data_IF_523430911922
#
_entry.id   IF_523430911922
#
_cell.length_a   1.000
_cell.length_b   1.000
_cell.length_c   1.000
_cell.angle_alpha   90.00
_cell.angle_beta   90.00
_cell.angle_gamma   90.00
#
_symmetry.space_group_name_H-M   'P 1'
#
loop_
_entity.id
_entity.type
_entity.pdbx_description
1 polymer ?
#
# COMPACT_ATOMS: atom_id res chain seq x y z
N UNK A 1 -49.08 -54.65 -2.86
CA UNK A 1 -48.01 -54.17 -3.58
C UNK A 1 -48.09 -53.10 -4.19
N UNK A 2 -47.70 -51.99 -2.82
CA UNK A 2 -47.51 -50.43 -4.09
C UNK A 2 -47.03 -49.47 -2.56
N UNK A 3 -45.71 -49.48 -2.93
CA UNK A 3 -44.80 -48.29 -3.08
C UNK A 3 -44.88 -47.34 -2.17
N UNK A 4 -44.43 -47.43 -0.84
CA UNK A 4 -43.82 -46.65 0.36
C UNK A 4 -42.65 -45.59 -0.50
N UNK A 5 -43.22 -44.58 0.66
CA UNK A 5 -42.75 -42.97 0.13
C UNK A 5 -41.78 -43.15 0.95
N UNK A 6 -40.27 -42.74 0.74
CA UNK A 6 -38.88 -42.33 1.37
C UNK A 6 -38.78 -40.71 1.44
N UNK A 7 -39.25 -40.16 3.05
CA UNK A 7 -38.90 -38.56 3.47
C UNK A 7 -37.68 -38.30 2.95
N UNK A 8 -37.04 -37.33 2.17
CA UNK A 8 -36.07 -36.42 1.81
C UNK A 8 -35.23 -35.58 2.85
N UNK A 9 -34.39 -36.21 3.38
CA UNK A 9 -33.74 -35.16 4.68
C UNK A 9 -33.31 -33.98 3.57
N UNK A 10 -33.29 -32.83 4.05
CA UNK A 10 -32.78 -31.50 3.63
C UNK A 10 -31.08 -31.47 3.65
N UNK A 11 -30.45 -30.90 2.60
CA UNK A 11 -28.86 -30.48 2.60
C UNK A 11 -28.76 -29.34 3.63
N UNK A 12 -27.18 -30.16 4.51
CA UNK A 12 -27.00 -29.89 5.09
C UNK A 12 -25.79 -28.69 5.17
N UNK A 13 -26.17 -27.18 5.45
CA UNK A 13 -25.42 -26.32 5.07
C UNK A 13 -24.30 -26.20 6.27
N UNK A 14 -23.12 -26.91 5.68
CA UNK A 14 -21.63 -26.72 6.54
C UNK A 14 -20.91 -26.45 4.87
N UNK A 15 -21.06 -24.96 4.80
CA UNK A 15 -19.86 -24.43 4.22
C UNK A 15 -18.70 -24.83 4.58
N UNK A 16 -17.36 -24.81 3.64
CA UNK A 16 -16.30 -25.00 4.43
C UNK A 16 -16.04 -23.42 4.67
N UNK A 17 -15.81 -23.60 6.29
CA UNK A 17 -14.75 -22.75 6.92
C UNK A 17 -13.82 -22.84 6.91
N UNK A 18 -13.14 -21.93 5.64
CA UNK A 18 -11.63 -21.45 5.39
C UNK A 18 -11.41 -20.52 6.81
N UNK A 19 -9.95 -20.94 6.70
CA UNK A 19 -9.16 -20.79 8.26
C UNK A 19 -8.95 -19.44 7.80
N UNK A 20 -9.10 -18.63 8.76
CA UNK A 20 -8.10 -17.70 8.53
C UNK A 20 -6.66 -17.74 8.43
N UNK A 21 -5.69 -16.97 7.49
CA UNK A 21 -4.51 -17.66 7.24
C UNK A 21 -3.86 -17.42 8.58
N UNK A 22 -2.96 -18.00 9.28
CA UNK A 22 -2.42 -17.82 10.34
C UNK A 22 -1.43 -17.09 9.92
N UNK A 23 -1.19 -16.11 11.34
CA UNK A 23 -0.15 -14.93 11.40
C UNK A 23 1.47 -15.84 10.65
N UNK A 24 1.49 -15.02 9.37
CA UNK A 24 2.51 -15.11 8.43
C UNK A 24 3.99 -13.74 9.37
N UNK A 25 4.97 -15.25 9.92
CA UNK A 25 5.77 -14.72 10.89
C UNK A 25 6.46 -13.73 9.56
N UNK A 26 6.37 -13.05 8.75
CA UNK A 26 6.81 -12.13 7.45
C UNK A 26 6.29 -10.65 7.54
N UNK A 27 7.29 -9.98 6.89
CA UNK A 27 6.07 -8.77 6.44
C UNK A 27 5.57 -8.84 4.88
N UNK A 28 4.43 -8.29 5.00
CA UNK A 28 3.45 -7.90 4.29
C UNK A 28 3.30 -7.06 2.96
N UNK A 29 3.50 -6.93 2.03
CA UNK A 29 2.99 -5.83 0.39
C UNK A 29 1.89 -5.31 0.74
N UNK A 30 1.79 -4.38 0.50
CA UNK A 30 0.50 -3.30 -0.31
C UNK A 30 0.75 -2.96 -1.44
N UNK A 31 0.35 -3.85 -2.41
CA UNK A 31 0.35 -3.06 -3.69
C UNK A 31 -0.40 -2.07 -4.02
N UNK A 32 0.33 -0.99 -4.94
CA UNK A 32 -0.19 0.27 -4.83
C UNK A 32 -0.34 0.68 -6.18
N UNK A 33 -1.41 0.11 -6.92
CA UNK A 33 -1.55 0.52 -8.83
C UNK A 33 -2.09 1.89 -8.69
N UNK A 34 -2.39 2.61 -9.92
CA UNK A 34 -2.66 3.56 -10.98
C UNK A 34 -2.20 4.21 -12.05
N UNK A 35 -3.17 5.16 -12.50
CA UNK A 35 -2.47 5.93 -13.72
C UNK A 35 -1.54 6.73 -13.27
N UNK A 36 -0.55 6.89 -14.22
CA UNK A 36 0.81 7.50 -13.76
C UNK A 36 0.15 9.26 -13.45
N UNK A 37 0.85 9.96 -12.44
CA UNK A 37 0.70 11.22 -11.71
C UNK A 37 -0.29 11.41 -10.85
N UNK A 38 -0.64 9.86 -10.85
CA UNK A 38 -2.33 9.74 -9.48
C UNK A 38 -1.69 10.28 -8.06
N UNK A 39 -0.29 10.25 -8.09
CA UNK A 39 0.21 10.56 -6.57
C UNK A 39 0.43 9.36 -5.93
N UNK A 40 0.96 8.14 -6.56
CA UNK A 40 1.61 7.14 -5.83
C UNK A 40 2.38 7.47 -5.04
N UNK A 41 3.54 7.90 -5.71
CA UNK A 41 4.75 7.92 -4.92
C UNK A 41 4.67 8.78 -3.53
N UNK A 42 3.40 10.08 -3.94
CA UNK A 42 3.78 11.05 -2.88
C UNK A 42 2.74 10.48 -1.85
N UNK A 43 1.78 9.63 -2.18
CA UNK A 43 1.41 8.65 -0.54
C UNK A 43 1.86 7.67 -0.21
N UNK A 44 2.47 7.27 -0.71
CA UNK A 44 3.78 5.99 -0.38
C UNK A 44 4.39 6.65 0.60
N UNK A 45 5.47 7.98 0.22
CA UNK A 45 6.21 8.72 1.13
C UNK A 45 5.31 9.43 2.25
N UNK A 46 4.16 9.88 1.93
CA UNK A 46 3.45 10.04 3.72
C UNK A 46 2.79 9.18 4.38
N UNK A 47 2.87 8.04 3.88
CA UNK A 47 2.89 6.73 4.53
C UNK A 47 3.80 6.22 5.96
N UNK A 48 4.95 6.93 5.72
CA UNK A 48 6.17 6.88 6.14
C UNK A 48 6.68 4.91 6.48
N UNK A 49 6.59 4.42 5.23
CA UNK A 49 6.84 2.80 5.09
C UNK A 49 7.82 3.09 4.22
N UNK A 50 8.98 1.61 4.41
CA UNK A 50 9.58 1.14 2.80
C UNK A 50 9.33 1.22 1.47
N UNK A 51 9.55 1.77 0.93
CA UNK A 51 8.94 1.84 -0.77
C UNK A 51 9.61 1.01 -1.87
N UNK A 52 9.24 -0.09 -2.08
CA UNK A 52 9.80 -0.61 -3.67
C UNK A 52 8.93 -0.18 -4.94
N UNK A 53 9.82 0.87 -5.35
CA UNK A 53 9.73 1.28 -6.94
C UNK A 53 9.31 -0.05 -8.44
N UNK A 54 8.38 -0.73 -8.44
CA UNK A 54 8.12 -0.78 -9.41
C UNK A 54 8.47 -0.69 -10.85
N UNK A 55 8.77 0.50 -11.18
CA UNK A 55 9.27 1.13 -12.05
C UNK A 55 10.76 0.80 -12.31
N UNK A 56 11.16 0.67 -11.25
CA UNK A 56 12.79 -0.05 -11.62
C UNK A 56 12.77 -1.00 -12.00
N UNK A 57 12.25 -1.86 -12.59
CA UNK A 57 11.70 -3.56 -12.74
C UNK A 57 11.48 -3.36 -14.58
N UNK A 58 11.68 -1.94 -15.16
CA UNK A 58 11.44 -1.83 -16.33
C UNK A 58 12.75 -2.43 -17.52
N UNK A 59 12.40 -3.46 -18.26
CA UNK A 59 13.41 -3.49 -19.52
C UNK A 59 13.82 -2.79 -19.88
N UNK A 60 15.31 -3.45 -20.22
CA UNK A 60 15.78 -2.27 -21.10
C UNK A 60 15.73 -1.49 -22.11
N UNK A 61 15.90 -0.84 -22.80
CA UNK A 61 15.23 -0.16 -24.21
C UNK A 61 15.56 -0.26 -25.58
N UNK A 62 16.37 -1.28 -25.62
CA UNK A 62 17.30 -2.00 -26.28
C UNK A 62 16.72 -3.73 -26.43
N UNK A 63 16.36 -3.62 -25.66
CA UNK A 63 15.59 -5.25 -25.39
C UNK A 63 14.45 -6.06 -26.19
N UNK A 64 15.06 -7.13 -26.82
CA UNK A 64 14.51 -7.20 -28.65
C UNK A 64 13.18 -8.24 -27.93
N UNK A 65 12.69 -8.56 -26.68
CA UNK A 65 11.76 -8.59 -26.63
C UNK A 65 10.57 -7.85 -25.99
N UNK A 66 10.50 -6.63 -26.34
CA UNK A 66 9.71 -5.33 -25.46
C UNK A 66 8.75 -5.68 -27.17
N UNK A 67 7.69 -5.11 -26.25
CA UNK A 67 6.64 -5.11 -27.38
C UNK A 67 5.86 -4.02 -27.88
N UNK A 68 5.89 -3.82 -29.10
CA UNK A 68 5.62 -3.11 -29.84
C UNK A 68 4.10 -2.61 -30.15
N UNK A 69 4.04 -0.73 -30.18
CA UNK A 69 2.77 -0.21 -30.15
C UNK A 69 2.57 -0.85 -31.68
N UNK A 70 0.88 -0.70 -31.67
CA UNK A 70 0.10 -1.53 -32.95
C UNK A 70 0.17 -0.69 -34.35
N UNK A 71 0.62 0.89 -34.17
CA UNK A 71 1.05 1.88 -35.35
C UNK A 71 2.38 1.37 -36.07
N UNK A 72 3.21 1.03 -35.12
CA UNK A 72 4.41 0.51 -35.25
C UNK A 72 5.69 2.20 -35.02
N UNK A 73 5.10 3.35 -33.82
CA UNK A 73 5.53 4.64 -33.48
C UNK A 73 6.31 3.84 -32.40
N UNK A 74 6.84 2.63 -31.67
CA UNK A 74 7.84 2.57 -31.07
C UNK A 74 7.33 1.42 -30.21
N UNK A 75 8.14 0.75 -28.98
CA UNK A 75 7.72 0.16 -27.88
C UNK A 75 6.42 0.75 -27.31
N UNK A 76 5.50 -0.25 -26.53
CA UNK A 76 4.78 -0.56 -26.19
C UNK A 76 5.03 -0.89 -24.82
N UNK A 77 4.89 0.39 -23.87
CA UNK A 77 5.66 0.24 -22.14
C UNK A 77 4.66 0.51 -21.31
N UNK A 78 3.14 0.19 -21.73
CA UNK A 78 1.96 -0.02 -21.26
C UNK A 78 1.55 -1.52 -21.02
N UNK A 79 2.24 -2.32 -21.82
CA UNK A 79 1.96 -3.84 -22.25
C UNK A 79 2.71 -4.53 -21.11
N UNK A 80 2.10 -5.70 -20.46
CA UNK A 80 2.76 -6.63 -19.19
C UNK A 80 4.10 -7.41 -19.59
N UNK A 81 4.52 -7.25 -20.75
CA UNK A 81 5.61 -7.84 -21.23
C UNK A 81 6.96 -6.74 -21.04
N UNK A 82 6.41 -5.48 -20.82
CA UNK A 82 7.62 -4.59 -21.44
C UNK A 82 8.27 -4.71 -19.92
N UNK A 83 8.23 -5.34 -18.79
CA UNK A 83 8.84 -5.37 -17.16
C UNK A 83 8.88 -6.70 -16.83
N UNK A 84 10.30 -7.18 -16.06
CA UNK A 84 10.12 -8.24 -15.31
C UNK A 84 9.53 -8.53 -14.35
N UNK A 85 8.51 -8.88 -14.54
CA UNK A 85 7.31 -9.48 -13.50
C UNK A 85 7.73 -10.51 -12.63
N UNK A 86 8.68 -11.04 -12.93
CA UNK A 86 8.99 -12.28 -11.76
C UNK A 86 9.95 -11.71 -10.95
N UNK A 87 11.16 -10.85 -11.52
CA UNK A 87 11.70 -10.24 -10.57
C UNK A 87 11.50 -9.29 -9.34
N UNK A 88 10.55 -8.57 -10.05
CA UNK A 88 9.58 -7.28 -8.74
C UNK A 88 8.87 -8.51 -8.27
N UNK A 89 8.92 -9.76 -8.39
CA UNK A 89 7.73 -10.94 -7.06
C UNK A 89 8.66 -11.57 -6.52
N UNK A 90 10.37 -11.50 -6.98
CA UNK A 90 11.12 -12.45 -6.17
C UNK A 90 11.78 -11.18 -4.88
N UNK A 91 11.86 -9.43 -5.92
CA UNK A 91 12.09 -8.52 -4.42
C UNK A 91 11.12 -8.56 -3.48
N UNK A 92 9.67 -8.74 -3.96
CA UNK A 92 8.93 -8.70 -2.94
C UNK A 92 8.90 -9.76 -1.95
N UNK A 93 8.96 -10.96 -2.02
CA UNK A 93 9.27 -12.14 -1.56
C UNK A 93 10.45 -12.39 -0.54
N UNK A 94 11.70 -11.43 -1.34
CA UNK A 94 13.06 -11.57 -0.30
C UNK A 94 12.59 -10.11 0.54
N UNK A 95 12.10 -8.73 0.76
CA UNK A 95 11.54 -8.18 1.65
C UNK A 95 10.53 -8.69 2.78
N UNK A 96 9.67 -9.34 1.98
CA UNK A 96 8.69 -9.93 2.85
C UNK A 96 8.91 -11.20 4.14
N UNK A 97 10.27 -11.99 3.40
CA UNK A 97 11.02 -13.10 4.54
C UNK A 97 12.39 -12.62 5.10
N UNK A 98 12.71 -11.85 4.19
CA UNK A 98 14.54 -11.48 4.82
C UNK A 98 14.34 -10.40 5.18
N UNK A 99 13.75 -9.37 4.82
CA UNK A 99 13.51 -7.76 5.34
C UNK A 99 14.51 -7.31 4.35
N UNK A 100 15.19 -7.69 3.34
CA UNK A 100 16.07 -7.23 2.78
C UNK A 100 15.67 -7.63 1.12
N UNK A 101 16.51 -6.49 0.28
CA UNK A 101 16.37 -7.00 -0.94
C UNK A 101 17.15 -6.52 -2.10
N UNK A 102 17.94 -6.25 -2.96
CA UNK A 102 18.59 -6.31 -4.09
C UNK A 102 17.57 -5.68 -5.53
N UNK A 103 17.19 -4.41 -5.54
CA UNK A 103 16.65 -3.82 -6.05
C UNK A 103 17.33 -2.74 -7.59
N UNK A 104 17.39 -3.00 -8.66
CA UNK A 104 17.05 -2.42 -9.50
C UNK A 104 17.64 -0.81 -9.62
N UNK A 105 17.99 -0.11 -10.30
CA UNK A 105 17.75 1.13 -10.12
C UNK A 105 17.97 1.80 -11.53
N UNK A 106 16.22 1.64 -12.14
CA UNK A 106 16.50 1.96 -13.45
C UNK A 106 16.37 4.04 -13.94
N UNK A 107 17.27 4.25 -15.11
CA UNK A 107 16.87 5.71 -15.75
C UNK A 107 16.24 5.68 -16.69
N UNK A 108 15.37 6.20 -16.77
CA UNK A 108 14.51 6.76 -17.96
C UNK A 108 15.46 7.43 -18.90
N UNK A 109 16.28 8.35 -18.51
CA UNK A 109 16.86 9.14 -19.40
C UNK A 109 17.62 8.11 -20.19
N UNK A 110 18.24 7.36 -19.77
CA UNK A 110 19.12 6.52 -20.13
C UNK A 110 18.84 5.14 -20.78
N UNK A 111 17.61 4.87 -20.57
CA UNK A 111 16.77 3.71 -21.00
C UNK A 111 16.84 2.58 -20.73
N UNK A 112 17.79 2.29 -19.53
CA UNK A 112 17.64 1.11 -19.28
C UNK A 112 18.48 0.93 -17.79
N UNK A 113 18.83 -0.28 -17.35
CA UNK A 113 19.42 -0.35 -15.49
C UNK A 113 20.10 0.37 -15.57
N UNK A 114 20.92 1.39 -14.23
CA UNK A 114 22.02 1.77 -14.24
C UNK A 114 23.15 0.88 -12.81
N UNK A 115 22.20 0.40 -12.51
CA UNK A 115 23.01 -0.70 -11.39
C UNK A 115 22.16 -1.19 -10.22
N UNK A 116 22.37 -1.22 -8.81
CA UNK A 116 21.04 -1.86 -8.29
C UNK A 116 21.44 -1.23 -6.61
N UNK A 117 20.31 -1.23 -6.35
CA UNK A 117 20.23 -0.80 -4.38
C UNK A 117 19.59 -1.73 -3.64
N UNK A 118 20.28 -1.94 -2.52
CA UNK A 118 19.68 -2.52 -0.96
C UNK A 118 18.21 -1.79 -0.89
N UNK A 119 17.37 -2.54 -0.89
CA UNK A 119 16.45 -2.16 0.03
C UNK A 119 16.09 -2.77 1.38
N UNK A 120 16.10 -2.05 2.08
CA UNK A 120 15.85 -2.96 3.78
C UNK A 120 14.20 -2.19 4.35
N UNK A 121 14.07 -3.50 5.11
CA UNK A 121 12.59 -3.03 5.56
C UNK A 121 13.06 -2.32 7.17
N UNK A 122 14.36 -2.66 8.08
CA UNK A 122 14.87 -2.24 9.17
C UNK A 122 13.25 -2.36 10.34
N UNK A 123 13.08 -3.74 9.90
CA UNK A 123 11.96 -4.51 10.78
C UNK A 123 10.28 -3.82 10.65
N UNK A 124 10.40 -3.74 9.80
CA UNK A 124 8.81 -3.04 9.27
C UNK A 124 8.16 -4.28 8.70
N UNK A 125 7.06 -4.61 9.43
CA UNK A 125 5.72 -5.57 9.18
C UNK A 125 5.20 -5.61 7.81
N UNK A 126 5.17 -3.83 7.34
CA UNK A 126 4.27 -3.55 6.02
C UNK A 126 5.50 -3.02 5.14
N UNK A 127 5.42 -2.64 3.72
CA UNK A 127 6.26 -2.09 2.79
C UNK A 127 4.85 -1.90 1.73
N UNK A 128 5.31 -0.71 1.06
CA UNK A 128 4.64 -0.52 -0.01
C UNK A 128 5.18 -1.41 -1.32
N UNK A 129 4.35 -1.32 -2.51
CA UNK A 129 4.91 -1.96 -3.64
C UNK A 129 4.55 -0.99 -4.80
N UNK A 130 4.59 0.27 -5.15
CA UNK A 130 4.24 1.40 -6.08
C UNK A 130 4.62 0.90 -7.68
N UNK A 131 3.74 0.94 -8.63
CA UNK A 131 4.14 0.90 -10.03
C UNK A 131 2.35 1.06 -10.90
N UNK A 132 2.35 1.46 -12.30
CA UNK A 132 1.32 0.84 -13.18
C UNK A 132 1.23 -0.30 -12.91
N UNK A 133 2.01 -1.33 -12.84
CA UNK A 133 1.85 -2.70 -12.84
C UNK A 133 1.74 -3.36 -11.40
N UNK A 134 1.43 -2.93 -10.51
CA UNK A 134 1.59 -3.64 -8.96
C UNK A 134 0.00 -4.48 -9.30
N UNK A 135 -0.80 -4.18 -9.85
CA UNK A 135 -2.35 -4.45 -10.00
C UNK A 135 -1.58 -6.41 -10.62
N UNK A 136 -0.83 -6.55 -11.46
CA UNK A 136 -0.58 -7.82 -11.97
C UNK A 136 0.24 -8.44 -11.10
N UNK A 137 0.57 -8.29 -10.04
CA UNK A 137 1.04 -9.02 -8.86
C UNK A 137 0.33 -9.28 -8.04
N UNK A 138 -0.59 -9.61 -8.20
CA UNK A 138 -1.96 -9.43 -6.96
C UNK A 138 -2.15 -10.60 -6.71
N UNK A 139 -2.92 -11.63 -7.72
CA UNK A 139 -2.87 -13.12 -7.57
C UNK A 139 -1.49 -13.82 -6.87
N UNK A 140 -0.66 -13.45 -7.47
CA UNK A 140 0.69 -14.13 -7.11
C UNK A 140 0.93 -13.75 -5.55
N UNK A 141 1.09 -12.45 -4.83
CA UNK A 141 1.26 -11.84 -3.79
C UNK A 141 0.03 -12.82 -2.99
N UNK A 142 -1.15 -12.87 -3.32
CA UNK A 142 -2.12 -13.57 -2.77
C UNK A 142 -2.07 -14.78 -2.71
N UNK A 143 -1.78 -15.73 -3.62
CA UNK A 143 -1.59 -16.92 -3.30
C UNK A 143 -0.03 -17.53 -2.45
N UNK A 144 1.03 -16.86 -2.58
CA UNK A 144 2.16 -16.84 -1.31
C UNK A 144 1.85 -16.15 -0.60
N UNK A 145 0.24 -15.64 0.61
CA UNK A 145 0.11 -14.77 0.97
C UNK A 145 1.06 -13.98 1.90
N UNK A 146 1.30 -13.09 0.71
CA UNK A 146 2.34 -11.99 0.82
C UNK A 146 1.64 -10.56 0.75
N UNK A 147 0.37 -10.51 0.38
CA UNK A 147 -0.65 -9.56 0.07
C UNK A 147 -1.48 -9.31 1.37
N UNK A 148 -1.08 -7.68 2.03
CA UNK A 148 -1.73 -7.00 2.97
C UNK A 148 -3.10 -6.43 2.11
N UNK A 149 -2.63 -5.63 1.16
CA UNK A 149 -3.66 -4.85 0.23
C UNK A 149 -3.70 -4.68 -0.88
N UNK A 150 -4.45 -4.00 -1.80
CA UNK A 150 -4.26 -3.46 -3.09
C UNK A 150 -5.58 -2.50 -3.26
N UNK A 151 -4.34 -1.87 -3.95
CA UNK A 151 -5.24 -0.66 -3.77
C UNK A 151 -4.69 -0.07 -5.28
N UNK A 152 -5.92 0.34 -6.33
CA UNK A 152 -6.03 1.47 -7.56
C UNK A 152 -6.39 2.72 -6.61
N UNK A 153 -4.79 3.65 -7.21
CA UNK A 153 -5.11 4.89 -6.54
C UNK A 153 -6.25 5.82 -7.65
N UNK A 154 -7.13 6.52 -7.39
CA UNK A 154 -7.93 7.11 -8.40
C UNK A 154 -8.02 8.58 -7.96
N UNK A 155 -7.55 9.36 -8.84
CA UNK A 155 -7.70 11.12 -8.94
C UNK A 155 -8.67 10.98 -10.08
N UNK A 156 -9.05 12.11 -9.43
CA UNK A 156 -10.17 12.85 -10.79
C UNK A 156 -9.38 12.85 -12.06
N UNK A 157 -9.74 12.16 -13.51
CA UNK A 157 -8.84 12.29 -14.73
C UNK A 157 -8.29 13.69 -14.95
N UNK A 158 -9.08 15.00 -15.03
CA UNK A 158 -8.68 15.91 -15.27
C UNK A 158 -7.76 16.63 -14.28
N UNK A 159 -7.58 16.27 -13.09
CA UNK A 159 -6.22 17.26 -12.09
C UNK A 159 -5.29 16.07 -12.43
N UNK A 160 -5.44 14.50 -12.82
CA UNK A 160 -4.24 13.75 -13.09
C UNK A 160 -3.48 14.98 -14.16
N UNK A 161 -4.59 15.22 -15.51
CA UNK A 161 -4.05 15.56 -16.72
C UNK A 161 -3.31 16.78 -16.53
N UNK A 162 -3.61 17.82 -15.51
CA UNK A 162 -3.58 19.42 -15.16
C UNK A 162 -1.89 19.15 -14.59
N UNK A 163 -2.29 17.98 -13.34
CA UNK A 163 -0.74 17.97 -12.76
C UNK A 163 0.09 17.33 -13.52
N UNK A 164 -0.08 16.54 -14.70
CA UNK A 164 1.00 16.21 -16.04
C UNK A 164 1.11 17.41 -16.85
N UNK A 165 0.57 17.82 -16.85
CA UNK A 165 0.74 19.23 -18.17
C UNK A 165 1.43 20.35 -17.01
N UNK A 166 1.43 20.72 -16.15
CA UNK A 166 2.49 21.34 -15.23
C UNK A 166 3.42 20.97 -15.01
N UNK A 167 3.51 19.43 -14.86
CA UNK A 167 4.88 19.14 -15.16
C UNK A 167 6.12 19.20 -16.28
N UNK A 168 5.49 18.19 -17.30
CA UNK A 168 5.88 18.80 -18.61
C UNK A 168 6.12 19.95 -19.29
N UNK A 169 5.44 21.07 -18.67
CA UNK A 169 5.38 22.39 -18.85
C UNK A 169 6.84 23.10 -18.23
N UNK A 170 6.94 22.79 -17.06
CA UNK A 170 8.12 23.02 -15.93
C UNK A 170 9.05 22.50 -16.81
N UNK A 171 9.31 21.08 -17.17
CA UNK A 171 10.35 20.60 -17.55
C UNK A 171 10.77 20.67 -19.09
N UNK A 172 9.92 21.50 -19.86
CA UNK A 172 10.22 22.57 -21.12
C UNK A 172 10.10 21.37 -22.72
N UNK A 173 9.74 19.96 -22.56
CA UNK A 173 9.96 19.03 -23.49
C UNK A 173 9.34 19.12 -24.70
N UNK A 174 8.23 19.83 -24.91
CA UNK A 174 7.48 19.68 -25.99
C UNK A 174 6.84 20.76 -26.36
N UNK A 175 6.18 21.07 -27.50
CA UNK A 175 4.97 22.38 -27.76
C UNK A 175 3.92 22.17 -27.00
N UNK A 176 3.42 22.94 -26.63
CA UNK A 176 2.15 22.99 -25.67
C UNK A 176 0.76 22.39 -26.25
N UNK A 177 0.39 22.63 -27.71
CA UNK A 177 -0.52 21.75 -27.92
C UNK A 177 -0.09 19.88 -28.30
N UNK A 178 0.72 19.36 -28.83
CA UNK A 178 1.48 18.68 -28.13
C UNK A 178 1.07 17.72 -26.87
N UNK A 179 1.13 18.62 -25.79
CA UNK A 179 0.77 18.03 -24.26
C UNK A 179 -0.59 18.05 -24.29
N UNK A 180 -0.90 18.94 -24.84
CA UNK A 180 -2.76 18.81 -24.80
C UNK A 180 -3.26 17.82 -25.05
N UNK A 181 -2.97 17.46 -26.56
CA UNK A 181 -3.12 16.24 -27.09
C UNK A 181 -3.17 14.64 -26.27
N UNK A 182 -2.11 14.67 -26.02
CA UNK A 182 -1.45 13.60 -25.50
C UNK A 182 -1.68 13.29 -23.71
N UNK A 183 -2.09 14.72 -23.19
CA UNK A 183 -2.79 15.07 -22.06
C UNK A 183 -4.04 14.33 -22.14
N UNK A 184 -5.00 14.67 -22.93
CA UNK A 184 -6.52 14.02 -23.46
C UNK A 184 -6.82 12.80 -23.93
N UNK A 185 -6.00 12.08 -24.85
CA UNK A 185 -5.41 10.77 -24.81
C UNK A 185 -5.08 9.96 -23.53
N UNK A 186 -4.46 10.30 -23.09
CA UNK A 186 -3.48 9.58 -21.85
C UNK A 186 -5.21 9.71 -20.64
N UNK A 187 -5.87 10.64 -20.70
CA UNK A 187 -7.28 11.24 -19.66
C UNK A 187 -8.21 9.81 -19.81
N UNK A 188 -8.30 9.85 -21.76
CA UNK A 188 -9.24 8.96 -22.30
C UNK A 188 -8.93 7.14 -22.03
N UNK A 189 -7.83 6.65 -21.70
CA UNK A 189 -6.97 5.87 -21.12
C UNK A 189 -6.61 5.37 -19.68
N UNK A 190 -7.03 6.50 -18.89
CA UNK A 190 -7.24 5.91 -17.55
C UNK A 190 -8.02 5.25 -16.76
N UNK A 191 -9.37 5.63 -17.47
CA UNK A 191 -10.64 5.23 -16.93
C UNK A 191 -10.22 3.32 -17.27
N UNK A 192 -9.60 2.90 -18.68
CA UNK A 192 -9.01 1.75 -19.07
C UNK A 192 -8.52 1.30 -18.29
N UNK A 193 -7.38 1.54 -17.89
CA UNK A 193 -6.31 1.09 -16.69
C UNK A 193 -6.68 0.86 -15.46
N UNK A 194 -8.12 2.23 -14.80
CA UNK A 194 -8.27 1.47 -13.92
C UNK A 194 -9.44 0.43 -13.97
N UNK A 195 -10.25 0.72 -14.63
CA UNK A 195 -10.88 -0.81 -15.27
C UNK A 195 -10.27 -1.83 -15.09
N UNK A 196 -9.05 -2.03 -15.80
CA UNK A 196 -8.45 -3.13 -15.87
C UNK A 196 -7.66 -3.67 -14.50
N UNK A 197 -7.33 -2.90 -13.27
CA UNK A 197 -6.40 -2.70 -12.12
C UNK A 197 -7.23 -3.56 -11.49
N UNK A 198 -8.65 -3.00 -11.37
CA UNK A 198 -9.96 -3.15 -10.72
C UNK A 198 -10.23 -4.98 -11.51
N UNK A 199 -10.26 -5.40 -12.42
CA UNK A 199 -10.44 -6.50 -12.53
C UNK A 199 -9.53 -7.30 -12.19
N UNK A 200 -8.28 -7.35 -11.98
CA UNK A 200 -7.34 -7.91 -11.19
C UNK A 200 -7.38 -7.75 -9.76
N UNK A 201 -8.32 -7.02 -9.05
CA UNK A 201 -8.90 -7.34 -7.70
C UNK A 201 -8.42 -6.32 -7.25
N UNK A 202 -7.46 -4.89 -7.61
CA UNK A 202 -7.35 -3.92 -6.29
C UNK A 202 -8.74 -3.07 -6.26
N UNK A 203 -8.30 -2.31 -5.14
CA UNK A 203 -9.81 -1.51 -4.94
C UNK A 203 -9.53 0.01 -5.42
N UNK A 204 -10.70 0.30 -6.23
CA UNK A 204 -10.12 2.06 -6.19
C UNK A 204 -10.57 2.62 -5.15
N UNK A 205 -9.76 3.57 -5.11
CA UNK A 205 -9.54 4.55 -3.44
C UNK A 205 -9.29 5.80 -4.12
N UNK A 206 -9.93 6.52 -3.23
CA UNK A 206 -8.88 8.33 -3.47
C UNK A 206 -7.75 7.90 -2.59
N UNK A 207 -6.96 9.63 -2.98
CA UNK A 207 -5.48 9.62 -2.10
C UNK A 207 -5.89 9.12 -0.48
N UNK A 208 -6.93 9.97 0.16
CA UNK A 208 -7.11 10.03 1.84
C UNK A 208 -7.76 8.70 2.46
N UNK A 209 -8.52 7.97 1.72
CA UNK A 209 -9.26 6.75 1.78
C UNK A 209 -7.88 6.02 1.93
N UNK A 210 -7.10 5.92 0.66
CA UNK A 210 -5.91 5.07 0.25
C UNK A 210 -4.95 5.21 1.41
N UNK A 211 -4.63 6.24 2.16
CA UNK A 211 -3.65 6.79 3.19
C UNK A 211 -4.34 6.21 4.20
N UNK A 212 -5.95 5.96 5.14
CA UNK A 212 -6.26 5.74 5.71
C UNK A 212 -6.34 4.19 6.23
N UNK A 213 -6.65 3.56 4.73
CA UNK A 213 -6.25 1.87 4.77
C UNK A 213 -4.71 1.49 4.89
N UNK A 214 -3.91 2.21 4.73
CA UNK A 214 -2.29 1.58 4.98
C UNK A 214 -1.83 1.83 6.43
N UNK A 215 -2.36 3.05 7.01
CA UNK A 215 -2.32 3.69 8.30
C UNK A 215 -2.82 2.05 8.99
N UNK A 216 -3.55 2.41 8.61
CA UNK A 216 -5.14 0.71 9.89
C UNK A 216 -4.66 -0.40 9.71
N UNK A 217 -4.02 -0.76 8.44
CA UNK A 217 -2.90 -2.02 8.37
C UNK A 217 -1.63 -1.83 9.23
N UNK A 218 -0.74 -0.92 9.47
CA UNK A 218 0.04 -0.43 9.84
C UNK A 218 -0.29 -0.59 11.59
N UNK A 219 -1.11 0.23 12.04
CA UNK A 219 -1.56 -0.35 13.14
C UNK A 219 -2.25 -1.56 13.59
N UNK A 220 -2.53 -2.56 12.89
CA UNK A 220 -3.55 -4.02 12.83
C UNK A 220 -2.05 -4.74 13.00
N UNK A 221 -0.91 -4.10 12.62
CA UNK A 221 0.10 -5.45 12.48
C UNK A 221 1.04 -5.20 13.99
N UNK A 222 1.11 -3.81 14.12
CA UNK A 222 1.93 -3.10 15.54
C UNK A 222 1.51 -3.95 16.58
N UNK A 223 -0.09 -3.78 16.99
CA UNK A 223 -1.15 -4.60 17.96
C UNK A 223 -0.87 -6.03 17.59
N UNK A 224 -0.32 -6.87 16.32
CA UNK A 224 -0.74 -8.37 16.29
C UNK A 224 1.08 -8.49 17.24
N UNK A 225 1.70 -7.46 17.04
CA UNK A 225 2.83 -8.19 17.32
C UNK A 225 3.46 -7.33 18.67
N UNK A 226 2.27 -7.16 19.27
CA UNK A 226 3.14 -6.62 20.66
C UNK A 226 2.37 -8.04 21.88
N UNK A 227 3.04 -8.68 21.84
CA UNK A 227 2.24 -10.06 22.63
C UNK A 227 1.48 -9.35 24.04
N UNK A 228 1.66 -8.31 24.72
CA UNK A 228 1.02 -8.33 25.58
C UNK A 228 -0.20 -7.43 25.61
N UNK A 229 -0.98 -7.22 24.57
CA UNK A 229 -1.97 -6.62 24.34
C UNK A 229 -2.85 -7.99 24.16
N UNK A 230 -2.55 -9.06 23.75
CA UNK A 230 -3.92 -10.23 24.08
C UNK A 230 -3.89 -10.66 25.39
N UNK A 231 -4.64 -9.78 26.28
CA UNK A 231 -5.52 -10.41 27.55
C UNK A 231 -6.14 -9.49 27.99
N UNK A 232 -8.04 -9.19 27.83
CA UNK A 232 -8.67 -9.07 28.66
C UNK A 232 -9.89 -10.17 27.79
N UNK A 233 -10.48 -10.82 27.86
CA UNK A 233 -12.03 -11.38 27.80
C UNK A 233 -12.33 -11.07 29.35
N UNK A 234 -13.31 -10.52 29.40
CA UNK A 234 -14.28 -10.10 30.65
C UNK A 234 -14.72 -11.50 30.83
N UNK A 235 -14.29 -11.95 31.35
CA UNK A 235 -14.72 -13.55 32.66
C UNK A 235 -15.95 -12.45 33.34
N UNK A 236 -17.48 -13.47 32.77
CA UNK A 236 -18.55 -12.75 33.41
C UNK A 236 -18.41 -13.19 34.83
N UNK A 237 -18.30 -12.48 36.13
CA UNK A 237 -18.82 -13.14 37.14
C UNK A 237 -19.94 -13.97 37.71
N UNK A 238 -19.04 -15.04 38.04
CA UNK A 238 -20.46 -15.78 38.42
C UNK A 238 -21.35 -15.54 39.53
N UNK A 239 -22.68 -15.37 38.97
CA UNK A 239 -23.87 -14.84 40.23
C UNK A 239 -24.00 -15.79 41.12
N UNK A 240 -23.50 -15.83 42.26
CA UNK A 240 -24.04 -16.57 43.16
C UNK A 240 -24.56 -15.17 44.11
N UNK A 241 -25.97 -16.36 44.57
CA UNK A 241 -26.99 -14.90 44.78
C UNK A 241 -27.08 -15.11 47.04
N UNK A 242 -27.41 -14.15 47.54
CA UNK A 242 -27.52 -14.69 48.81
C UNK A 242 -26.64 -13.47 50.02
N UNK A 243 -27.38 -12.69 51.23
CA UNK A 243 -28.52 -11.49 51.15
C UNK A 243 -27.59 -10.47 51.84
N UNK A 244 -28.27 -9.22 51.76
CA UNK A 244 -27.76 -8.05 52.14
C UNK A 244 -27.87 -8.03 53.78
N UNK A 245 -27.15 -7.42 54.44
CA UNK A 245 -27.26 -6.85 55.69
C UNK A 245 -26.28 -5.48 55.88
N UNK A 246 -27.37 -4.51 56.13
CA UNK A 246 -26.89 -2.94 56.18
C UNK A 246 -25.28 -3.25 57.37
N UNK A 247 -24.70 -1.94 57.40
CA UNK A 247 -24.64 -0.75 58.11
C UNK A 247 -23.29 0.21 57.18
N UNK A 248 -23.64 1.65 57.47
CA UNK A 248 -23.18 3.32 57.05
C UNK A 248 -21.05 3.34 57.46
N UNK A 249 -20.83 3.31 57.40
CA UNK A 249 -20.30 4.77 57.41
C UNK A 249 -18.68 5.11 57.04
N UNK A 250 -18.72 6.63 56.45
CA UNK A 250 -17.76 7.92 56.23
C UNK A 250 -16.25 7.36 56.43
N UNK A 251 -15.68 8.42 55.46
CA UNK A 251 -13.66 8.38 55.92
C UNK A 251 -13.34 9.00 54.55
N UNK A 252 -13.53 9.85 53.54
CA UNK A 252 -12.47 10.55 53.03
C UNK A 252 -11.37 10.82 53.43
N UNK A 253 -10.07 10.57 53.23
CA UNK A 253 -8.85 11.95 53.02
C UNK A 253 -8.34 11.79 51.67
N UNK A 254 -7.79 13.71 51.45
CA UNK A 254 -7.42 14.29 49.85
C UNK A 254 -5.98 13.59 49.69
N UNK A 255 -6.02 13.95 48.03
CA UNK A 255 -4.87 13.50 47.55
C UNK A 255 -3.75 14.66 47.35
N UNK A 256 -2.60 14.35 47.67
CA UNK A 256 -1.61 15.51 47.81
C UNK A 256 -1.20 15.86 45.74
N UNK A 257 -0.90 17.06 45.71
CA UNK A 257 -0.59 17.76 44.72
C UNK A 257 0.64 17.00 43.41
N UNK A 258 -0.14 17.82 42.41
CA UNK A 258 1.64 17.54 41.66
C UNK A 258 2.26 19.01 41.75
N UNK A 259 3.65 18.95 41.72
CA UNK A 259 4.34 19.81 41.43
C UNK A 259 4.59 20.26 39.86
N UNK A 260 4.48 21.86 39.95
CA UNK A 260 4.93 22.50 38.48
C UNK A 260 5.81 22.33 38.02
N UNK A 261 6.06 22.42 36.65
CA UNK A 261 6.68 22.48 35.86
C UNK A 261 7.37 24.05 35.20
N UNK A 262 8.47 25.02 35.90
CA UNK A 262 8.97 25.96 34.62
C UNK A 262 9.07 25.97 33.81
N UNK A 263 8.82 27.01 33.46
CA UNK A 263 9.08 27.30 31.06
C UNK A 263 10.63 27.09 30.91
N UNK A 264 10.55 27.25 30.04
CA UNK A 264 12.01 26.68 29.18
C UNK A 264 12.12 28.40 28.62
N UNK A 265 13.59 29.19 28.58
CA UNK A 265 13.64 30.48 28.02
C UNK A 265 14.00 29.87 26.84
N UNK A 266 14.00 31.10 25.98
CA UNK A 266 14.02 31.45 24.63
C UNK A 266 15.59 32.13 24.39
N UNK A 267 16.36 31.39 23.30
CA UNK A 267 17.60 31.59 23.18
C UNK A 267 17.39 32.46 21.85
N UNK A 268 18.05 33.66 21.59
CA UNK A 268 18.21 34.47 20.44
C UNK A 268 19.14 34.24 19.63
N UNK A 269 18.69 34.77 18.46
CA UNK A 269 19.41 34.94 17.49
C UNK A 269 20.96 35.13 17.74
N UNK A 270 22.36 34.49 16.76
CA UNK A 270 23.34 35.25 15.88
C UNK A 270 23.53 34.89 14.67
N UNK A 271 23.66 35.83 14.06
CA UNK A 271 24.03 35.98 12.48
C UNK A 271 25.32 35.14 12.16
N UNK A 272 25.24 34.51 10.68
CA UNK A 272 26.55 34.89 10.04
C UNK A 272 26.58 35.14 8.50
N UNK A 273 27.18 36.13 8.30
CA UNK A 273 27.20 36.30 6.52
C UNK A 273 27.68 35.19 5.61
N UNK A 274 28.14 35.54 4.52
CA UNK A 274 28.73 35.00 3.52
C UNK A 274 28.55 34.02 2.55
N UNK A 275 28.60 33.90 1.44
CA UNK A 275 29.18 34.77 0.36
C UNK A 275 28.18 34.29 -1.29
N UNK A 276 28.33 35.37 -2.16
CA UNK A 276 28.55 35.12 -3.78
C UNK A 276 29.87 34.26 -3.74
N UNK A 277 29.62 33.66 -4.88
CA UNK A 277 30.02 33.30 -6.03
C UNK A 277 29.37 32.09 -7.19
#
# INVERSE_FOLDING_TARGET
>A
MGTGIPAQAGPSTDGPNHPAPAPTTGARVVLLSGPSGSGKSSLAERCGLPVLRLDDFYKDGDDPTLPSLPDGSGTDWDAPESWHAGDALAAIRALATRGTSEVPVYDIARNGRVGTRTLRLDGADLFIAEGIFAADLIDSCRAEGLLADAVCLRVRPAVTAWRRLRRDVREARKPLPFLLRRGWTLMRAEGAIVARHTGLGARPCGPEEAHRRVVGLRTAGAAAADPRTATTTPVAPHRDLVPASSTSTSGAPPAPGLPQVPPRAQATSSSKEHASL
#
